data_IF_282816748239
#
_entry.id   IF_282816748239
#
_cell.length_a   1.000
_cell.length_b   1.000
_cell.length_c   1.000
_cell.angle_alpha   90.00
_cell.angle_beta   90.00
_cell.angle_gamma   90.00
#
_symmetry.space_group_name_H-M   'P 1'
#
loop_
_entity.id
_entity.type
_entity.pdbx_description
1 polymer ?
#
# COMPACT_ATOMS: atom_id res chain seq x y z
N UNK A 1 14.21 37.75 -8.83
CA UNK A 1 14.21 36.03 -8.62
C UNK A 1 15.11 35.30 -9.38
N UNK A 2 16.23 35.21 -9.42
CA UNK A 2 17.40 34.78 -10.46
C UNK A 2 17.47 33.09 -10.35
N UNK A 3 16.82 33.05 -11.33
CA UNK A 3 16.59 31.01 -10.99
C UNK A 3 16.71 30.41 -12.43
N UNK A 4 17.20 31.78 -13.61
CA UNK A 4 17.17 31.32 -14.76
C UNK A 4 18.58 31.58 -15.45
N UNK A 5 19.26 31.20 -16.68
CA UNK A 5 20.62 31.37 -17.40
C UNK A 5 19.73 33.05 -18.03
N UNK A 6 19.57 33.59 -18.15
CA UNK A 6 19.23 34.75 -19.06
C UNK A 6 20.50 34.46 -20.08
N UNK A 7 20.10 34.23 -21.40
CA UNK A 7 20.72 34.25 -22.94
C UNK A 7 20.67 35.95 -23.18
N UNK A 8 19.48 36.59 -23.50
CA UNK A 8 19.48 38.04 -23.84
C UNK A 8 18.24 38.55 -23.08
N UNK A 9 17.95 39.75 -23.48
CA UNK A 9 17.01 40.56 -22.03
C UNK A 9 15.58 39.70 -22.33
N UNK A 10 15.46 38.82 -23.73
CA UNK A 10 13.94 37.78 -23.51
C UNK A 10 14.15 36.84 -23.46
N UNK A 11 15.51 36.01 -23.50
CA UNK A 11 15.41 34.58 -23.48
C UNK A 11 15.93 33.91 -21.96
N UNK A 12 15.16 33.41 -21.63
CA UNK A 12 15.58 32.90 -20.17
C UNK A 12 15.62 31.34 -20.35
N UNK A 13 16.81 30.32 -19.79
CA UNK A 13 17.04 29.08 -19.95
C UNK A 13 16.04 28.71 -18.05
N UNK A 14 16.06 27.39 -18.34
CA UNK A 14 15.94 26.62 -17.21
C UNK A 14 16.45 24.73 -17.61
N UNK A 15 16.06 24.05 -16.80
CA UNK A 15 15.74 22.33 -16.72
C UNK A 15 14.54 21.57 -16.82
N UNK A 16 13.65 22.37 -17.41
CA UNK A 16 11.88 22.18 -16.95
C UNK A 16 11.98 21.11 -18.51
N UNK A 17 12.59 20.39 -19.34
CA UNK A 17 12.96 19.48 -20.24
C UNK A 17 13.07 17.81 -19.30
N UNK A 18 13.57 18.14 -18.10
CA UNK A 18 13.74 16.82 -17.59
C UNK A 18 12.42 16.60 -16.78
N UNK A 19 11.73 17.65 -16.43
CA UNK A 19 10.12 17.11 -15.79
C UNK A 19 9.72 16.43 -17.23
N UNK A 20 9.74 16.94 -18.25
CA UNK A 20 8.85 16.32 -19.59
C UNK A 20 9.26 14.74 -19.62
N UNK A 21 10.90 14.64 -19.39
CA UNK A 21 11.58 13.42 -19.35
C UNK A 21 10.62 12.31 -18.38
N UNK A 22 11.05 12.66 -17.05
CA UNK A 22 10.09 12.27 -16.02
C UNK A 22 8.94 11.60 -16.35
N UNK A 23 7.93 12.39 -16.67
CA UNK A 23 6.66 12.36 -17.07
C UNK A 23 6.26 11.12 -18.02
N UNK A 24 7.41 11.74 -19.01
CA UNK A 24 7.74 10.41 -20.15
C UNK A 24 7.70 9.09 -19.97
N UNK A 25 9.06 8.94 -19.20
CA UNK A 25 9.83 7.80 -18.88
C UNK A 25 8.84 6.61 -18.14
N UNK A 26 8.00 7.50 -16.74
CA UNK A 26 7.31 6.94 -16.05
C UNK A 26 5.34 6.82 -16.52
N UNK A 27 5.15 7.96 -16.97
CA UNK A 27 3.41 8.22 -17.49
C UNK A 27 3.56 8.13 -18.92
N UNK A 28 4.36 7.52 -19.56
CA UNK A 28 4.56 7.74 -21.14
C UNK A 28 3.28 9.00 -21.91
N UNK A 29 3.41 9.08 -23.38
CA UNK A 29 2.95 10.40 -24.05
C UNK A 29 2.09 11.12 -23.31
N UNK A 30 0.71 11.06 -22.63
CA UNK A 30 -0.24 11.58 -22.21
C UNK A 30 0.12 12.64 -21.30
N UNK A 31 0.89 12.08 -20.26
CA UNK A 31 1.64 13.04 -19.03
C UNK A 31 2.80 13.89 -19.57
N UNK A 32 3.52 13.55 -20.15
CA UNK A 32 4.44 14.71 -20.93
C UNK A 32 3.42 15.46 -21.82
N UNK A 33 2.87 15.02 -22.56
CA UNK A 33 1.94 16.12 -22.91
C UNK A 33 1.34 16.93 -22.08
N UNK A 34 0.55 16.56 -21.09
CA UNK A 34 0.02 17.80 -20.30
C UNK A 34 1.28 18.63 -20.03
N UNK A 35 2.35 18.06 -19.19
CA UNK A 35 3.47 18.72 -19.02
C UNK A 35 3.76 20.05 -20.04
N UNK A 36 4.36 19.59 -21.21
CA UNK A 36 4.40 20.21 -22.34
C UNK A 36 3.52 21.83 -22.54
N UNK A 37 2.28 21.18 -22.58
CA UNK A 37 1.42 22.32 -22.44
C UNK A 37 1.34 23.45 -21.74
N UNK A 38 1.74 22.48 -19.58
CA UNK A 38 1.36 23.47 -18.69
C UNK A 38 2.75 24.44 -18.25
N UNK A 39 4.02 23.89 -19.21
CA UNK A 39 4.72 24.64 -19.18
C UNK A 39 4.99 25.46 -20.27
N UNK A 40 4.53 25.04 -21.17
CA UNK A 40 4.08 26.11 -22.74
C UNK A 40 3.05 27.45 -22.38
N UNK A 41 2.34 27.18 -21.77
CA UNK A 41 0.92 28.24 -21.01
C UNK A 41 1.85 29.29 -19.69
N UNK A 42 2.55 28.44 -18.95
CA UNK A 42 3.90 29.13 -17.96
C UNK A 42 4.32 30.01 -18.91
N UNK A 43 4.94 29.55 -20.07
CA UNK A 43 5.68 30.86 -20.76
C UNK A 43 5.26 32.28 -21.41
N UNK A 44 3.75 32.11 -21.84
CA UNK A 44 3.22 32.93 -22.69
C UNK A 44 3.14 33.87 -21.52
N UNK A 45 2.53 33.27 -19.86
CA UNK A 45 2.30 34.23 -19.11
C UNK A 45 3.41 35.67 -18.63
N UNK A 46 4.77 35.20 -19.06
CA UNK A 46 5.90 35.91 -18.54
C UNK A 46 5.73 36.44 -19.72
N UNK A 47 6.12 36.34 -20.93
CA UNK A 47 6.13 37.39 -22.12
C UNK A 47 5.69 36.73 -23.49
N UNK A 48 4.57 37.39 -24.65
CA UNK A 48 4.81 36.87 -25.93
C UNK A 48 5.61 37.57 -26.74
N UNK A 49 6.41 36.53 -27.08
CA UNK A 49 7.71 36.92 -28.26
C UNK A 49 8.02 35.72 -28.55
N UNK A 50 9.00 35.75 -30.14
CA UNK A 50 9.25 35.05 -31.23
C UNK A 50 9.90 33.61 -30.45
N UNK A 51 10.26 33.90 -29.35
CA UNK A 51 11.19 32.70 -28.39
C UNK A 51 10.03 32.00 -27.14
N UNK A 52 8.94 32.95 -27.44
CA UNK A 52 7.48 31.70 -26.75
C UNK A 52 6.93 30.84 -27.24
N UNK A 53 7.13 30.97 -29.15
CA UNK A 53 6.22 30.26 -29.99
C UNK A 53 7.64 29.21 -29.94
N UNK A 54 8.69 29.66 -30.47
CA UNK A 54 10.02 28.33 -30.59
C UNK A 54 9.70 27.11 -29.29
N UNK A 55 9.58 27.95 -27.94
CA UNK A 55 9.62 26.92 -26.61
C UNK A 55 8.40 26.23 -26.76
N UNK A 56 7.10 26.85 -27.29
CA UNK A 56 5.90 25.93 -27.52
C UNK A 56 6.34 24.41 -28.14
N UNK A 57 6.90 25.26 -29.78
CA UNK A 57 7.08 23.65 -30.11
C UNK A 57 7.85 22.84 -30.26
N UNK A 58 8.75 23.28 -29.46
CA UNK A 58 10.15 22.55 -28.72
C UNK A 58 9.77 21.85 -27.75
N UNK A 59 8.86 22.12 -26.73
CA UNK A 59 7.92 21.43 -25.89
C UNK A 59 7.77 20.16 -26.13
N UNK A 60 6.09 20.38 -27.04
CA UNK A 60 5.80 19.59 -27.41
C UNK A 60 6.25 18.58 -28.11
N UNK A 61 7.88 18.95 -29.39
CA UNK A 61 8.20 18.05 -29.94
C UNK A 61 8.48 17.10 -29.17
N UNK A 62 9.43 17.74 -27.93
CA UNK A 62 10.04 17.20 -26.71
C UNK A 62 9.03 15.80 -26.12
N UNK A 63 8.04 16.58 -25.79
CA UNK A 63 6.76 15.66 -25.29
C UNK A 63 6.78 14.18 -25.79
N UNK A 64 6.16 14.41 -27.37
CA UNK A 64 5.95 12.94 -28.49
C UNK A 64 7.16 12.52 -28.62
N UNK A 65 8.12 13.05 -29.10
CA UNK A 65 9.43 12.48 -29.37
C UNK A 65 9.26 11.48 -27.64
N UNK A 66 9.98 12.16 -26.68
CA UNK A 66 9.91 11.37 -25.43
C UNK A 66 9.58 10.35 -25.10
N UNK A 67 7.95 10.65 -25.30
CA UNK A 67 6.84 9.86 -24.81
C UNK A 67 6.94 8.45 -25.90
N UNK A 68 7.51 8.87 -27.23
CA UNK A 68 7.21 7.26 -27.85
C UNK A 68 8.76 6.98 -27.68
N UNK A 69 9.65 7.50 -27.47
CA UNK A 69 10.79 6.59 -26.91
C UNK A 69 10.91 5.60 -25.62
N UNK A 70 10.14 6.63 -24.36
CA UNK A 70 9.26 5.79 -23.83
C UNK A 70 8.68 3.86 -23.68
N UNK A 71 7.63 4.36 -24.64
CA UNK A 71 6.68 3.34 -25.09
C UNK A 71 7.49 2.59 -26.09
N UNK A 72 8.56 2.82 -26.68
CA UNK A 72 9.41 2.01 -27.65
C UNK A 72 10.45 1.02 -27.84
N UNK A 73 11.34 1.76 -26.58
CA UNK A 73 12.43 2.04 -26.30
C UNK A 73 12.90 0.72 -25.32
N UNK A 74 13.11 -0.57 -25.73
CA UNK A 74 12.74 -1.87 -24.61
C UNK A 74 14.22 -2.04 -23.60
N UNK A 75 15.20 -0.97 -23.77
CA UNK A 75 15.92 -1.13 -22.58
C UNK A 75 15.23 -0.44 -21.74
N UNK A 76 15.49 -0.50 -20.25
CA UNK A 76 15.31 -0.22 -19.20
C UNK A 76 16.38 0.80 -18.36
N UNK A 77 15.94 1.60 -17.26
CA UNK A 77 16.91 2.28 -16.09
C UNK A 77 17.75 3.21 -16.99
N UNK A 78 18.68 3.54 -16.53
CA UNK A 78 19.90 4.43 -16.76
C UNK A 78 19.85 4.67 -18.34
N UNK A 79 19.82 3.68 -19.33
CA UNK A 79 20.04 3.52 -20.28
C UNK A 79 19.00 4.08 -21.18
N UNK A 80 17.74 3.64 -21.31
CA UNK A 80 16.77 4.81 -21.58
C UNK A 80 16.32 6.07 -20.95
N UNK A 81 16.79 6.45 -19.94
CA UNK A 81 17.19 7.44 -19.42
C UNK A 81 18.38 8.21 -20.00
N UNK A 82 19.30 7.90 -20.41
CA UNK A 82 20.27 8.64 -21.14
C UNK A 82 19.80 8.91 -22.48
N UNK A 83 18.76 7.60 -23.25
CA UNK A 83 18.50 8.53 -24.49
C UNK A 83 17.69 9.19 -24.93
N UNK A 84 16.78 9.14 -23.39
CA UNK A 84 15.79 10.16 -23.47
C UNK A 84 16.72 12.21 -23.07
N UNK A 85 17.16 12.26 -22.13
CA UNK A 85 18.16 13.68 -22.21
C UNK A 85 19.17 13.55 -23.52
N UNK A 86 19.63 12.56 -24.37
CA UNK A 86 20.03 13.39 -25.60
C UNK A 86 19.06 13.57 -26.41
N UNK A 87 18.07 12.84 -26.35
CA UNK A 87 17.14 13.73 -27.23
C UNK A 87 16.69 14.74 -27.15
N UNK A 88 16.53 14.85 -25.64
CA UNK A 88 15.66 16.35 -25.50
C UNK A 88 16.69 17.47 -25.46
N UNK A 89 18.12 17.01 -25.34
CA UNK A 89 19.28 18.04 -25.53
C UNK A 89 19.47 18.46 -26.84
N UNK A 90 19.43 17.26 -28.05
CA UNK A 90 19.76 17.64 -29.47
C UNK A 90 18.00 18.51 -29.59
N UNK A 91 16.94 18.84 -29.06
CA UNK A 91 16.07 19.31 -29.15
C UNK A 91 16.14 20.83 -29.21
N UNK A 92 16.65 21.19 -27.88
CA UNK A 92 17.07 22.37 -27.26
C UNK A 92 17.88 22.79 -28.09
N UNK A 93 19.09 22.40 -28.39
CA UNK A 93 20.23 22.78 -29.07
C UNK A 93 19.66 23.48 -30.31
N UNK A 94 18.91 22.62 -31.14
CA UNK A 94 18.09 23.58 -32.44
C UNK A 94 17.20 24.46 -32.40
N UNK A 95 16.64 24.66 -31.19
CA UNK A 95 15.77 25.31 -30.86
C UNK A 95 16.63 26.79 -30.27
N UNK A 96 17.52 26.50 -29.30
CA UNK A 96 18.50 27.83 -29.36
C UNK A 96 19.11 28.39 -30.67
N UNK A 97 19.44 27.68 -31.81
CA UNK A 97 20.24 27.81 -32.64
C UNK A 97 19.14 28.52 -33.36
N UNK A 98 17.85 28.82 -33.68
CA UNK A 98 16.92 29.27 -34.58
C UNK A 98 16.73 30.49 -33.50
N UNK A 99 16.82 30.66 -32.39
CA UNK A 99 16.19 31.87 -31.57
C UNK A 99 17.39 32.96 -31.39
N UNK A 100 19.09 32.57 -31.72
CA UNK A 100 19.73 33.27 -31.25
C UNK A 100 21.04 33.25 -32.55
N UNK A 101 20.88 34.77 -32.54
CA UNK A 101 21.35 35.27 -34.41
C UNK A 101 23.33 35.03 -34.05
N UNK A 102 23.79 34.62 -32.84
CA UNK A 102 24.96 34.38 -32.64
C UNK A 102 26.03 33.34 -32.30
N UNK A 103 26.44 32.84 -33.44
CA UNK A 103 26.99 31.60 -33.09
C UNK A 103 27.76 30.98 -31.49
N UNK A 104 28.93 32.59 -31.34
CA UNK A 104 29.17 31.65 -30.30
C UNK A 104 28.46 31.91 -29.20
N UNK A 105 27.26 32.72 -28.87
CA UNK A 105 26.81 32.67 -27.73
C UNK A 105 26.33 31.27 -27.67
N UNK A 106 25.32 30.77 -28.76
CA UNK A 106 24.90 29.32 -29.10
C UNK A 106 25.71 28.51 -28.09
N UNK A 107 27.02 28.43 -28.76
CA UNK A 107 28.00 26.82 -28.44
C UNK A 107 28.16 27.33 -26.66
N UNK A 108 28.02 28.90 -26.41
CA UNK A 108 28.67 28.54 -25.03
C UNK A 108 27.22 28.54 -23.79
N UNK A 109 26.34 29.30 -24.32
CA UNK A 109 25.18 28.59 -23.42
C UNK A 109 24.33 26.83 -23.63
N UNK A 110 24.85 26.65 -24.60
CA UNK A 110 24.70 24.71 -25.32
C UNK A 110 25.15 24.28 -24.13
N UNK A 111 26.69 24.44 -24.03
CA UNK A 111 27.78 23.68 -23.11
C UNK A 111 27.33 23.87 -21.98
N UNK A 112 26.54 25.03 -21.18
CA UNK A 112 25.89 25.14 -20.38
C UNK A 112 24.98 24.85 -19.46
N UNK A 113 24.18 24.61 -20.74
CA UNK A 113 22.63 23.71 -20.19
C UNK A 113 23.30 22.29 -20.75
N UNK A 114 23.92 22.27 -21.38
CA UNK A 114 24.22 20.16 -21.34
C UNK A 114 24.98 19.59 -20.08
N UNK A 115 26.33 20.50 -19.41
CA UNK A 115 26.28 20.12 -18.47
C UNK A 115 25.52 19.98 -17.62
N UNK A 116 24.51 21.26 -17.09
CA UNK A 116 23.17 21.58 -15.66
C UNK A 116 22.31 20.64 -15.78
N UNK A 117 21.98 19.62 -17.52
CA UNK A 117 20.96 18.85 -17.55
C UNK A 117 21.54 17.34 -17.42
N UNK A 118 22.64 17.23 -17.49
CA UNK A 118 23.68 16.02 -17.29
C UNK A 118 23.07 16.18 -15.94
N UNK A 119 24.12 16.85 -15.01
CA UNK A 119 24.44 16.82 -13.66
C UNK A 119 22.91 16.49 -12.85
N UNK A 120 21.67 17.54 -13.22
CA UNK A 120 20.08 17.92 -12.89
C UNK A 120 19.65 16.78 -12.94
N UNK A 121 19.65 15.72 -14.85
CA UNK A 121 19.10 14.74 -14.95
C UNK A 121 19.42 13.65 -14.25
N UNK A 122 20.80 13.05 -13.89
CA UNK A 122 21.19 11.78 -13.41
C UNK A 122 20.62 11.98 -11.85
N UNK A 123 20.98 13.11 -11.16
CA UNK A 123 20.51 13.67 -9.96
C UNK A 123 18.97 13.15 -9.57
N UNK A 124 18.12 13.67 -10.88
CA UNK A 124 16.28 13.07 -10.48
C UNK A 124 16.21 11.96 -10.79
N UNK A 125 16.63 11.33 -11.68
CA UNK A 125 16.84 9.32 -11.80
C UNK A 125 17.19 8.94 -10.78
N UNK A 126 18.29 9.35 -10.10
CA UNK A 126 18.61 8.67 -8.96
C UNK A 126 17.86 8.28 -7.86
N UNK A 127 17.12 9.68 -7.27
CA UNK A 127 16.48 10.32 -6.28
C UNK A 127 14.90 9.80 -6.34
N UNK A 128 14.57 9.27 -7.70
CA UNK A 128 13.48 8.86 -8.61
C UNK A 128 13.36 7.50 -7.97
N UNK A 129 14.52 7.18 -8.76
CA UNK A 129 14.25 5.47 -8.52
C UNK A 129 14.52 5.06 -7.31
N UNK A 130 15.45 5.90 -6.17
CA UNK A 130 15.69 5.38 -5.08
C UNK A 130 14.38 5.64 -4.07
N UNK A 131 13.77 6.59 -3.99
CA UNK A 131 12.37 6.86 -3.80
C UNK A 131 11.09 5.95 -4.17
N UNK A 132 10.71 5.28 -5.16
CA UNK A 132 10.35 4.06 -5.91
C UNK A 132 10.86 3.02 -5.33
N UNK A 133 12.22 2.32 -4.87
CA UNK A 133 12.54 1.25 -4.55
C UNK A 133 12.44 1.47 -3.05
N UNK A 134 12.85 2.22 -2.17
CA UNK A 134 12.73 2.36 -0.95
C UNK A 134 10.79 1.95 -0.49
N UNK A 135 9.65 2.73 -1.47
CA UNK A 135 8.35 2.28 -1.34
C UNK A 135 7.84 1.20 -1.18
N UNK A 136 8.46 0.39 -2.62
CA UNK A 136 8.63 -0.79 -2.91
C UNK A 136 9.08 -1.91 -1.31
N UNK A 137 10.35 -1.56 -1.07
CA UNK A 137 10.77 -2.30 0.45
C UNK A 137 9.76 -2.22 1.17
N UNK A 138 9.19 -0.54 1.39
CA UNK A 138 8.17 -0.48 2.64
C UNK A 138 7.00 -1.45 2.55
N UNK A 139 6.36 -0.99 1.71
CA UNK A 139 5.28 -2.02 1.29
C UNK A 139 5.15 -3.44 1.81
N UNK A 140 6.80 -4.47 1.06
CA UNK A 140 6.90 -5.34 1.25
C UNK A 140 7.40 -6.26 2.34
N UNK A 141 7.65 -4.98 3.57
CA UNK A 141 7.87 -5.16 5.10
C UNK A 141 6.58 -5.58 5.50
N UNK A 142 5.57 -4.20 5.10
CA UNK A 142 4.41 -4.20 5.68
C UNK A 142 3.33 -5.61 5.62
N UNK A 143 3.89 -6.11 4.06
CA UNK A 143 3.18 -7.29 3.63
C UNK A 143 3.45 -7.81 4.50
N UNK A 144 4.50 -8.19 4.78
CA UNK A 144 5.34 -9.35 5.81
C UNK A 144 5.26 -9.68 6.81
N UNK A 145 4.76 -8.35 7.57
CA UNK A 145 4.71 -8.33 8.89
C UNK A 145 3.00 -9.21 9.08
N UNK A 146 2.58 -10.36 8.58
CA UNK A 146 1.39 -11.24 8.69
C UNK A 146 1.08 -11.46 10.23
N UNK A 147 1.99 -11.77 11.15
CA UNK A 147 1.96 -12.27 12.01
C UNK A 147 1.70 -11.21 13.08
N UNK A 148 0.76 -11.71 14.80
CA UNK A 148 0.63 -10.77 15.84
C UNK A 148 2.13 -11.81 16.55
N UNK A 149 3.20 -10.28 16.83
CA UNK A 149 4.48 -10.75 17.66
C UNK A 149 4.54 -11.24 18.92
N UNK A 150 3.33 -11.65 19.46
CA UNK A 150 2.84 -12.16 20.87
C UNK A 150 2.39 -13.30 20.71
N UNK A 151 1.48 -13.61 19.62
CA UNK A 151 0.90 -14.92 19.62
C UNK A 151 1.20 -15.99 18.36
N UNK A 152 1.53 -15.13 17.60
CA UNK A 152 2.19 -15.60 16.05
C UNK A 152 1.50 -16.44 15.07
N UNK A 153 -0.36 -15.49 15.79
CA UNK A 153 -1.02 -16.52 14.80
C UNK A 153 -1.24 -14.84 13.58
N UNK A 154 -2.33 -14.72 13.06
CA UNK A 154 -2.33 -13.64 11.77
C UNK A 154 -2.74 -12.69 12.16
N UNK A 155 -2.36 -11.30 12.28
CA UNK A 155 -2.78 -10.43 12.94
C UNK A 155 -3.94 -9.33 12.22
N UNK A 156 -4.46 -8.63 12.46
CA UNK A 156 -5.93 -7.86 12.29
C UNK A 156 -5.86 -7.27 10.99
N UNK A 157 -4.67 -6.88 10.09
CA UNK A 157 -4.43 -7.05 9.03
C UNK A 157 -4.41 -8.06 7.59
N UNK A 158 -3.66 -9.10 8.19
CA UNK A 158 -4.06 -10.76 7.71
C UNK A 158 -5.35 -11.25 8.27
N UNK A 159 -6.05 -10.80 9.19
CA UNK A 159 -7.59 -11.20 9.06
C UNK A 159 -8.52 -10.46 7.92
N UNK A 160 -8.32 -9.08 8.16
CA UNK A 160 -8.62 -7.98 6.88
C UNK A 160 -8.92 -8.76 5.40
N UNK A 161 -7.63 -8.83 4.84
CA UNK A 161 -7.27 -9.21 4.49
C UNK A 161 -7.96 -10.72 3.58
N UNK A 162 -7.78 -11.87 4.51
CA UNK A 162 -8.21 -13.32 4.31
C UNK A 162 -9.62 -12.99 4.15
N UNK A 163 -10.19 -12.53 5.08
CA UNK A 163 -11.87 -12.13 5.08
C UNK A 163 -12.42 -11.79 3.77
N UNK A 164 -12.04 -10.48 3.24
CA UNK A 164 -12.26 -9.85 1.94
C UNK A 164 -12.23 -11.01 0.74
N UNK A 165 -10.81 -11.80 0.90
CA UNK A 165 -10.58 -12.61 0.14
C UNK A 165 -11.42 -13.75 -0.19
N UNK A 166 -11.96 -14.65 1.03
CA UNK A 166 -12.82 -15.21 1.13
C UNK A 166 -14.04 -14.54 0.50
N UNK A 167 -14.82 -13.91 1.21
CA UNK A 167 -15.97 -13.33 0.75
C UNK A 167 -16.45 -13.26 -0.54
N UNK A 168 -15.04 -12.30 -1.11
CA UNK A 168 -15.28 -12.37 -2.86
C UNK A 168 -15.29 -13.68 -3.28
N UNK A 169 -14.75 -14.96 -3.15
CA UNK A 169 -14.38 -15.79 -3.75
C UNK A 169 -15.93 -16.78 -3.31
N UNK A 170 -16.47 -16.95 -2.63
CA UNK A 170 -17.83 -17.33 -2.21
C UNK A 170 -18.91 -16.46 -2.89
N UNK A 171 -18.89 -15.02 -3.06
CA UNK A 171 -19.93 -14.60 -3.76
C UNK A 171 -19.85 -14.78 -5.28
N UNK A 172 -18.39 -15.41 -5.61
CA UNK A 172 -17.98 -15.40 -7.24
C UNK A 172 -18.48 -16.64 -7.71
N UNK A 173 -18.26 -17.52 -6.84
CA UNK A 173 -17.78 -19.15 -6.83
C UNK A 173 -19.19 -20.11 -6.37
N UNK A 174 -19.43 -19.71 -5.40
CA UNK A 174 -20.55 -19.88 -4.77
C UNK A 174 -19.65 -20.79 -3.55
N UNK A 175 -20.92 -21.33 -2.65
CA UNK A 175 -20.03 -21.88 -1.31
C UNK A 175 -20.18 -21.49 0.08
N UNK A 176 -19.91 -21.91 1.37
CA UNK A 176 -20.05 -21.39 2.43
C UNK A 176 -18.82 -20.58 3.42
N UNK A 177 -18.99 -19.91 3.84
CA UNK A 177 -17.90 -19.37 5.06
C UNK A 177 -18.69 -18.83 6.34
N UNK A 178 -18.20 -19.02 7.36
CA UNK A 178 -18.07 -18.12 8.53
C UNK A 178 -17.52 -17.54 9.07
N UNK A 179 -17.40 -16.37 10.09
CA UNK A 179 -16.60 -15.62 11.19
C UNK A 179 -17.08 -16.34 12.46
N UNK A 180 -15.79 -16.19 13.29
CA UNK A 180 -16.11 -16.22 14.58
C UNK A 180 -15.24 -14.90 15.22
N UNK A 181 -15.86 -14.29 16.31
CA UNK A 181 -15.24 -13.31 17.21
C UNK A 181 -15.24 -14.15 18.54
N UNK A 182 -14.02 -14.25 18.86
CA UNK A 182 -13.74 -14.52 20.36
C UNK A 182 -12.79 -13.80 21.18
N UNK A 183 -13.61 -13.61 22.37
CA UNK A 183 -13.13 -12.23 23.68
C UNK A 183 -13.25 -13.24 24.45
N UNK A 184 -11.96 -13.22 25.47
CA UNK A 184 -11.53 -13.75 26.74
C UNK A 184 -12.10 -12.97 27.83
N UNK A 185 -12.94 -13.54 28.73
CA UNK A 185 -13.96 -12.92 29.59
C UNK A 185 -13.07 -13.08 30.87
N UNK A 186 -13.23 -11.61 31.55
CA UNK A 186 -12.52 -10.92 32.52
C UNK A 186 -10.74 -11.00 32.25
N UNK A 187 -10.70 -10.78 30.86
CA UNK A 187 -9.18 -10.68 30.80
C UNK A 187 -8.15 -9.95 31.40
N UNK A 188 -9.15 -8.46 31.93
CA UNK A 188 -8.53 -7.55 32.42
C UNK A 188 -8.13 -7.29 34.00
N UNK A 189 -8.93 -8.96 34.50
CA UNK A 189 -9.02 -8.94 36.06
C UNK A 189 -7.76 -10.28 36.23
N UNK A 190 -6.98 -10.97 35.07
CA UNK A 190 -6.09 -11.24 35.15
C UNK A 190 -4.53 -10.39 35.17
N UNK A 191 -4.83 -9.53 34.79
CA UNK A 191 -3.69 -8.51 34.04
C UNK A 191 -3.49 -7.67 35.57
N UNK A 192 -4.85 -7.46 36.22
CA UNK A 192 -4.92 -6.93 37.43
C UNK A 192 -4.16 -7.84 38.67
N UNK A 193 -4.61 -8.77 38.40
CA UNK A 193 -4.29 -10.05 39.26
C UNK A 193 -2.66 -10.71 39.55
N UNK A 194 -2.40 -10.71 38.51
CA UNK A 194 -1.06 -11.77 38.20
C UNK A 194 -0.31 -11.18 37.30
N UNK A 195 -0.75 -9.48 36.75
CA UNK A 195 0.52 -8.16 35.94
C UNK A 195 0.36 -8.85 34.32
N UNK A 196 0.76 -8.22 34.09
CA UNK A 196 0.51 -8.19 31.95
C UNK A 196 1.83 -8.99 31.53
N UNK A 197 2.71 -9.41 32.17
CA UNK A 197 3.41 -11.07 31.89
C UNK A 197 3.02 -11.94 31.75
N UNK A 198 2.09 -12.14 32.79
CA UNK A 198 1.04 -13.01 32.96
C UNK A 198 -0.11 -13.12 32.07
N UNK A 199 -0.86 -11.76 31.64
CA UNK A 199 -1.39 -12.03 30.99
C UNK A 199 -1.18 -12.53 28.97
N UNK A 200 0.14 -11.87 29.20
CA UNK A 200 0.76 -12.28 27.41
C UNK A 200 0.96 -13.59 27.65
N UNK A 201 1.45 -14.49 28.85
CA UNK A 201 1.68 -16.39 28.78
C UNK A 201 0.23 -16.84 28.57
N UNK A 202 -0.89 -16.41 28.88
CA UNK A 202 -2.36 -16.87 28.80
C UNK A 202 -2.33 -16.62 27.54
N UNK A 203 -2.67 -15.49 26.87
CA UNK A 203 -2.83 -14.99 25.36
C UNK A 203 -1.84 -16.06 24.42
N UNK A 204 -0.48 -16.48 24.93
CA UNK A 204 0.18 -16.97 23.80
C UNK A 204 -0.39 -18.76 24.25
N UNK A 205 -0.71 -19.02 25.46
CA UNK A 205 -0.99 -20.31 25.21
C UNK A 205 -2.62 -20.39 25.19
N UNK A 206 -3.69 -19.87 24.82
CA UNK A 206 -4.83 -19.68 23.70
C UNK A 206 -4.30 -19.59 22.52
N UNK A 207 -3.77 -19.06 22.05
CA UNK A 207 -3.38 -18.71 20.68
C UNK A 207 -2.93 -20.39 20.18
N UNK A 208 -2.27 -20.61 20.77
CA UNK A 208 -1.32 -22.51 20.64
C UNK A 208 -3.00 -23.64 20.76
N UNK A 209 -3.61 -23.13 21.67
CA UNK A 209 -4.76 -24.07 21.74
C UNK A 209 -5.93 -24.03 20.61
N UNK A 210 -6.01 -22.44 20.28
CA UNK A 210 -6.98 -22.26 19.22
C UNK A 210 -6.41 -22.92 17.76
N UNK A 211 -4.97 -22.12 17.27
CA UNK A 211 -4.42 -22.88 16.33
C UNK A 211 -4.51 -24.78 16.52
N UNK A 212 -4.44 -25.78 17.29
CA UNK A 212 -4.25 -26.59 17.43
C UNK A 212 -6.19 -27.06 17.01
N UNK A 213 -7.03 -26.66 17.46
CA UNK A 213 -8.41 -27.44 16.86
C UNK A 213 -9.23 -26.67 15.85
N UNK A 214 -8.28 -26.10 14.83
CA UNK A 214 -8.29 -25.55 13.43
C UNK A 214 -7.75 -26.50 12.50
N UNK A 215 -8.40 -26.63 11.42
CA UNK A 215 -7.78 -27.54 10.46
C UNK A 215 -6.97 -26.66 9.74
N UNK A 216 -6.45 -27.21 8.35
CA UNK A 216 -5.80 -26.60 7.34
C UNK A 216 -6.44 -26.00 6.77
N UNK A 217 -6.37 -24.57 5.74
CA UNK A 217 -7.37 -23.63 5.42
C UNK A 217 -7.84 -22.51 6.11
N UNK A 218 -7.98 -22.84 7.51
CA UNK A 218 -8.56 -22.07 8.30
C UNK A 218 -7.85 -21.19 9.14
N UNK A 219 -8.41 -19.78 9.22
CA UNK A 219 -7.52 -18.62 9.54
C UNK A 219 -7.66 -17.99 10.85
N UNK A 220 -6.77 -18.32 11.92
CA UNK A 220 -7.09 -17.63 13.17
C UNK A 220 -5.89 -16.37 13.04
N UNK A 221 -6.77 -15.59 13.54
CA UNK A 221 -5.87 -14.35 13.98
C UNK A 221 -6.16 -13.87 15.57
N UNK A 222 -5.35 -12.79 15.80
CA UNK A 222 -5.19 -11.76 17.00
C UNK A 222 -5.26 -10.56 16.97
N UNK A 223 -6.88 -9.90 17.30
CA UNK A 223 -7.49 -8.39 16.60
C UNK A 223 -6.58 -7.42 16.93
N UNK A 224 -6.39 -7.73 18.48
CA UNK A 224 -5.75 -6.76 19.28
C UNK A 224 -6.49 -7.11 20.92
N UNK A 225 -5.39 -7.27 22.30
CA UNK A 225 -5.76 -6.93 23.28
C UNK A 225 -6.01 -8.38 23.31
N UNK A 226 -7.16 -8.70 24.16
CA UNK A 226 -7.38 -10.04 24.24
C UNK A 226 -8.59 -10.47 23.54
N UNK A 227 -8.47 -9.70 22.29
CA UNK A 227 -9.87 -10.50 20.90
C UNK A 227 -9.04 -11.22 19.62
N UNK A 228 -9.77 -12.53 19.46
CA UNK A 228 -9.82 -13.39 18.63
C UNK A 228 -10.41 -13.49 17.39
N UNK A 229 -10.36 -13.42 16.14
CA UNK A 229 -10.87 -13.62 14.73
C UNK A 229 -10.52 -15.46 14.67
N UNK A 230 -11.82 -15.60 14.06
CA UNK A 230 -11.71 -16.91 12.98
C UNK A 230 -12.43 -17.24 12.06
N UNK A 231 -11.53 -17.31 11.01
CA UNK A 231 -12.36 -17.58 9.13
C UNK A 231 -12.44 -18.75 9.66
N UNK A 232 -13.22 -19.62 8.73
CA UNK A 232 -14.11 -20.61 8.31
C UNK A 232 -14.10 -21.19 7.21
N UNK A 233 -13.70 -21.69 6.15
CA UNK A 233 -13.76 -21.87 4.97
C UNK A 233 -14.90 -22.80 5.00
N UNK A 234 -15.31 -22.42 3.70
CA UNK A 234 -16.54 -24.45 3.65
C UNK A 234 -17.27 -24.81 5.20
N UNK A 235 -17.79 -23.65 5.19
CA UNK A 235 -18.39 -23.87 6.49
C UNK A 235 -19.96 -22.99 6.94
N UNK A 236 -21.04 -24.00 7.43
CA UNK A 236 -21.97 -23.35 7.52
C UNK A 236 -22.26 -23.02 8.89
N UNK A 237 -23.90 -22.02 9.39
CA UNK A 237 -23.73 -21.75 10.49
C UNK A 237 -23.60 -22.58 11.79
N UNK A 238 -24.75 -23.97 11.49
CA UNK A 238 -24.15 -25.12 12.10
C UNK A 238 -23.14 -25.62 12.56
N UNK A 239 -22.27 -25.59 11.46
CA UNK A 239 -20.80 -26.41 11.57
C UNK A 239 -20.32 -25.27 12.45
N UNK A 240 -20.29 -24.17 12.25
CA UNK A 240 -19.07 -23.00 13.10
C UNK A 240 -19.75 -22.94 14.78
N UNK A 241 -21.44 -23.05 14.86
CA UNK A 241 -21.63 -22.95 15.97
C UNK A 241 -21.23 -24.24 16.37
N UNK A 242 -20.99 -24.57 16.03
CA UNK A 242 -20.05 -26.66 16.77
C UNK A 242 -18.44 -26.43 16.96
N UNK A 243 -17.83 -25.43 15.98
CA UNK A 243 -16.71 -25.24 15.95
C UNK A 243 -16.34 -24.61 17.31
N UNK A 244 -17.45 -23.37 17.37
CA UNK A 244 -17.21 -21.86 18.72
C UNK A 244 -17.39 -23.15 19.53
N UNK A 245 -18.37 -23.96 19.99
CA UNK A 245 -18.62 -24.75 21.42
C UNK A 245 -17.72 -25.54 21.63
N UNK A 246 -16.80 -25.72 20.37
CA UNK A 246 -15.75 -26.61 20.99
C UNK A 246 -15.01 -25.98 21.40
N UNK A 247 -14.34 -24.75 20.76
CA UNK A 247 -13.50 -23.81 21.12
C UNK A 247 -13.69 -23.43 22.72
N UNK A 248 -14.88 -22.84 23.01
CA UNK A 248 -15.79 -22.51 24.33
C UNK A 248 -15.15 -23.87 25.44
N UNK A 249 -15.74 -24.57 24.98
CA UNK A 249 -15.37 -26.15 26.16
C UNK A 249 -13.87 -26.48 26.23
N UNK A 250 -13.25 -26.25 25.05
CA UNK A 250 -11.85 -26.76 25.14
C UNK A 250 -10.86 -25.30 25.99
N UNK A 251 -11.32 -24.53 26.22
CA UNK A 251 -10.76 -23.76 26.79
C UNK A 251 -11.38 -23.42 28.44
N UNK A 252 -12.07 -23.42 28.43
CA UNK A 252 -12.93 -23.75 29.95
C UNK A 252 -12.37 -24.82 30.53
N UNK A 253 -11.92 -25.83 29.80
CA UNK A 253 -11.34 -26.85 30.05
C UNK A 253 -9.59 -26.90 30.60
N UNK A 254 -8.72 -26.06 30.04
CA UNK A 254 -7.60 -25.35 29.44
C UNK A 254 -7.06 -25.15 31.34
N UNK A 255 -5.76 -25.69 31.20
CA UNK A 255 -4.98 -24.90 32.55
C UNK A 255 -3.87 -24.44 32.11
N UNK A 256 -4.62 -22.69 32.17
CA UNK A 256 -3.43 -21.98 31.73
C UNK A 256 -2.11 -22.02 32.80
N UNK A 257 -0.91 -21.75 32.60
CA UNK A 257 0.30 -21.62 33.34
C UNK A 257 0.72 -20.29 33.42
N UNK A 258 0.79 -19.95 34.49
CA UNK A 258 1.80 -18.56 34.80
C UNK A 258 3.06 -18.79 35.20
N UNK A 259 3.74 -17.59 34.51
CA UNK A 259 4.98 -17.68 34.96
C UNK A 259 5.83 -18.28 36.46
N UNK A 260 5.00 -18.11 37.81
CA UNK A 260 5.40 -18.19 38.44
C UNK A 260 4.75 -20.11 38.81
N UNK A 261 3.81 -20.60 37.82
CA UNK A 261 3.96 -21.67 37.84
C UNK A 261 2.03 -22.21 38.17
N UNK A 262 1.86 -21.61 38.65
CA UNK A 262 0.03 -21.21 39.17
C UNK A 262 -0.34 -21.80 38.37
N UNK A 263 -1.91 -22.47 38.08
CA UNK A 263 -2.68 -22.84 37.02
C UNK A 263 -3.92 -22.08 37.44
N UNK A 264 -4.63 -21.46 36.29
CA UNK A 264 -5.56 -20.74 35.94
C UNK A 264 -6.82 -21.35 35.11
N UNK A 265 -7.99 -20.77 35.72
CA UNK A 265 -9.02 -21.50 34.40
C UNK A 265 -9.30 -19.75 33.95
N UNK A 266 -9.66 -19.94 32.90
CA UNK A 266 -10.57 -19.01 32.00
C UNK A 266 -11.55 -19.37 30.68
N UNK A 267 -12.28 -18.41 30.72
CA UNK A 267 -13.28 -19.07 29.64
C UNK A 267 -13.77 -18.07 28.40
N UNK A 268 -14.03 -18.00 27.64
CA UNK A 268 -14.64 -17.03 26.16
C UNK A 268 -15.81 -16.47 26.10
N UNK A 269 -16.12 -15.90 25.31
CA UNK A 269 -17.66 -15.20 25.03
C UNK A 269 -17.33 -15.18 23.13
N UNK A 270 -18.13 -16.24 22.56
CA UNK A 270 -17.93 -16.41 21.35
C UNK A 270 -19.13 -15.73 20.50
N UNK A 271 -18.97 -15.10 19.67
CA UNK A 271 -20.20 -14.42 18.59
C UNK A 271 -19.70 -15.38 16.92
N UNK A 272 -21.02 -15.85 16.50
CA UNK A 272 -20.49 -16.47 14.94
C UNK A 272 -21.39 -16.03 14.30
N UNK A 273 -21.32 -15.76 12.87
CA UNK A 273 -22.09 -15.47 11.91
C UNK A 273 -21.29 -16.24 10.73
N UNK A 274 -22.41 -16.50 10.01
CA UNK A 274 -21.98 -17.34 8.57
C UNK A 274 -22.78 -16.86 7.23
N UNK A 275 -21.76 -16.61 5.94
CA UNK A 275 -22.79 -16.10 5.46
C UNK A 275 -24.09 -17.22 4.76
N UNK A 276 -24.63 -16.04 4.07
CA UNK A 276 -26.04 -16.97 3.48
C UNK A 276 -26.63 -15.83 2.25
N UNK A 277 -26.71 -16.63 0.98
CA UNK A 277 -26.76 -16.27 0.19
C UNK A 277 -28.40 -15.48 0.20
N UNK A 278 -29.20 -15.77 0.79
CA UNK A 278 -30.58 -15.68 0.72
C UNK A 278 -30.91 -14.11 1.76
N UNK A 279 -29.69 -13.57 2.47
CA UNK A 279 -29.95 -12.34 2.84
C UNK A 279 -29.20 -11.65 2.55
N UNK A 280 -29.34 -10.33 2.44
CA UNK A 280 -28.96 -8.76 2.21
C UNK A 280 -27.71 -8.26 3.16
N UNK A 281 -27.62 -9.34 3.73
CA UNK A 281 -26.73 -8.61 4.86
C UNK A 281 -24.55 -9.55 4.60
N UNK A 282 -24.69 -8.25 4.11
CA UNK A 282 -22.98 -8.61 3.19
C UNK A 282 -22.04 -8.27 4.60
N UNK A 283 -22.22 -7.85 5.69
CA UNK A 283 -21.67 -7.56 6.72
C UNK A 283 -21.32 -8.66 8.01
N UNK A 284 -20.64 -9.87 7.25
CA UNK A 284 -20.47 -11.05 8.23
C UNK A 284 -19.94 -10.71 9.58
N UNK A 285 -19.00 -10.09 9.75
CA UNK A 285 -18.07 -9.00 10.84
C UNK A 285 -18.95 -8.21 11.87
N UNK A 286 -19.83 -7.94 11.16
CA UNK A 286 -21.07 -7.14 12.03
C UNK A 286 -21.88 -8.21 12.81
N UNK A 287 -22.71 -9.00 11.79
CA UNK A 287 -23.39 -10.12 12.49
C UNK A 287 -22.47 -10.40 13.78
N UNK A 288 -21.55 -11.24 13.45
CA UNK A 288 -20.84 -11.96 14.25
C UNK A 288 -20.20 -11.14 15.81
N UNK A 289 -20.33 -9.70 15.83
CA UNK A 289 -19.64 -8.55 16.76
C UNK A 289 -21.14 -8.46 17.59
N UNK A 290 -22.17 -8.51 17.06
CA UNK A 290 -23.85 -8.44 17.59
C UNK A 290 -23.81 -9.16 18.39
N UNK A 291 -23.33 -10.78 17.80
CA UNK A 291 -23.82 -12.41 18.59
C UNK A 291 -22.81 -12.15 19.57
N UNK A 292 -21.25 -11.51 19.52
CA UNK A 292 -20.43 -11.98 21.00
C UNK A 292 -21.06 -10.57 21.73
N UNK A 293 -21.43 -9.46 21.49
CA UNK A 293 -21.87 -8.70 22.58
C UNK A 293 -23.26 -9.30 23.49
N UNK A 294 -24.02 -10.03 22.64
CA UNK A 294 -25.05 -11.17 23.18
C UNK A 294 -24.60 -12.10 23.81
N UNK A 295 -23.55 -12.96 23.67
CA UNK A 295 -22.75 -13.64 24.41
C UNK A 295 -21.93 -13.24 25.38
N UNK A 296 -21.80 -11.94 25.76
CA UNK A 296 -21.10 -11.54 27.17
C UNK A 296 -22.35 -10.86 27.85
N UNK A 297 -23.45 -10.92 27.70
CA UNK A 297 -24.57 -9.98 27.89
C UNK A 297 -25.44 -11.11 28.65
N UNK A 298 -25.71 -12.29 28.01
CA UNK A 298 -26.25 -13.43 28.81
C UNK A 298 -25.43 -14.38 29.46
N UNK A 299 -24.47 -14.00 30.04
CA UNK A 299 -24.05 -14.80 31.18
C UNK A 299 -22.85 -14.55 30.72
N UNK A 300 -21.72 -14.62 29.57
CA UNK A 300 -20.00 -15.17 29.40
C UNK A 300 -20.57 -16.48 29.23
N UNK A 301 -18.95 -16.94 28.53
CA UNK A 301 -19.05 -18.47 28.45
C UNK A 301 -19.58 -18.98 27.88
N UNK A 302 -20.01 -18.44 26.84
CA UNK A 302 -21.45 -18.83 26.22
C UNK A 302 -20.78 -18.71 24.34
N UNK A 303 -22.00 -19.15 23.52
CA UNK A 303 -21.73 -18.86 22.19
C UNK A 303 -22.66 -18.36 21.57
N UNK A 304 -23.12 -17.48 20.23
CA UNK A 304 -24.15 -16.69 19.96
C UNK A 304 -24.21 -16.33 18.56
N UNK A 305 -24.96 -16.32 17.97
CA UNK A 305 -25.43 -16.57 16.10
C UNK A 305 -26.35 -15.20 16.16
#
# INVERSE_FOLDING_TARGET
MHYSIQVNEITILDLRHIAVILLAYFGGIIPSLIAAAIISVGRFFIDVNFSSFVSLFMMFTMAIGAGLIAKYLKQEGLIKWTVLLIYTQTIFTLALYVVVDNFSLVIDVAIYHILSSIIGGYLTFYFVTYIRRYTQLYLKYKENSQRDPLTELYNVRSFDYFYNLMLDSVKQEGGNCAVCLVDVDHFKKVNDTYGHTAGDQVLRQLAKLLGKLMREGDIVSRNGGEEFSILLEDCNLTQAEEIANRIRKAVEQYHFVLPDKQKIKLTVSIGVAAFNFESSDDNLYESADDALYKAKRTGRNNVCS
#
